data_IF_815786412557
#
_entry.id   IF_815786412557
#
_cell.length_a   1.000
_cell.length_b   1.000
_cell.length_c   1.000
_cell.angle_alpha   90.00
_cell.angle_beta   90.00
_cell.angle_gamma   90.00
#
_symmetry.space_group_name_H-M   'P 1'
#
loop_
_entity.id
_entity.type
_entity.pdbx_description
1 polymer ?
#
# COMPACT_ATOMS: atom_id res chain seq x y z
N UNK A 1 4.35 -32.00 -3.41
CA UNK A 1 2.95 -31.14 -3.88
C UNK A 1 3.13 -30.48 -5.06
N UNK A 2 1.83 -30.35 -5.60
CA UNK A 2 2.17 -30.21 -7.40
C UNK A 2 2.05 -28.66 -7.29
N UNK A 3 2.67 -28.10 -7.94
CA UNK A 3 2.83 -26.40 -7.99
C UNK A 3 1.07 -25.80 -8.47
N UNK A 4 0.38 -25.36 -8.29
CA UNK A 4 -0.86 -24.91 -8.89
C UNK A 4 -0.48 -24.29 -10.31
N UNK A 5 -0.77 -23.81 -11.71
CA UNK A 5 -0.65 -22.72 -11.84
C UNK A 5 -1.41 -21.46 -11.87
N UNK A 6 0.05 -20.73 -12.19
CA UNK A 6 -0.64 -19.21 -12.24
C UNK A 6 -1.98 -18.64 -12.90
N UNK A 7 -2.92 -17.65 -11.93
CA UNK A 7 -4.10 -18.01 -12.40
C UNK A 7 -4.48 -16.61 -11.64
N UNK A 8 -4.90 -15.72 -12.77
CA UNK A 8 -5.30 -13.98 -12.33
C UNK A 8 -6.66 -13.85 -11.67
N UNK A 9 -7.12 -14.89 -12.06
CA UNK A 9 -8.63 -14.72 -11.76
C UNK A 9 -8.99 -15.62 -10.18
N UNK A 10 -8.01 -16.06 -9.96
CA UNK A 10 -8.29 -16.93 -8.53
C UNK A 10 -7.94 -15.86 -7.36
N UNK A 11 -9.10 -15.84 -6.34
CA UNK A 11 -9.22 -15.09 -5.39
C UNK A 11 -7.87 -14.93 -4.41
N UNK A 12 -7.48 -13.98 -4.11
CA UNK A 12 -6.34 -13.76 -3.90
C UNK A 12 -6.62 -13.07 -2.08
N UNK A 13 -7.31 -12.02 -1.76
CA UNK A 13 -7.46 -11.65 -0.35
C UNK A 13 -8.75 -11.51 -0.25
N UNK A 14 -9.78 -11.90 1.00
CA UNK A 14 -10.95 -10.99 1.41
C UNK A 14 -10.45 -10.88 2.51
N UNK A 15 -11.09 -9.50 1.88
CA UNK A 15 -11.00 -8.13 3.46
C UNK A 15 -12.55 -7.44 4.36
N UNK A 16 -12.22 -7.98 5.34
CA UNK A 16 -13.14 -7.45 6.18
C UNK A 16 -13.11 -6.15 6.25
N UNK A 17 -14.92 -5.74 6.22
CA UNK A 17 -15.54 -4.17 6.54
C UNK A 17 -16.72 -4.17 7.41
N UNK A 18 -16.52 -3.22 7.89
CA UNK A 18 -16.96 -3.18 8.97
C UNK A 18 -18.95 -3.49 9.15
N UNK A 19 -19.16 -3.40 7.90
CA UNK A 19 -21.05 -3.61 7.45
C UNK A 19 -21.90 -3.05 8.03
N UNK A 20 -22.97 -2.08 7.18
CA UNK A 20 -23.92 -1.68 7.78
C UNK A 20 -25.11 -2.61 8.94
N UNK A 21 -24.85 -3.91 8.75
CA UNK A 21 -25.26 -4.67 9.47
C UNK A 21 -25.17 -5.03 10.90
N UNK A 22 -23.96 -4.40 11.09
CA UNK A 22 -23.08 -5.23 12.32
C UNK A 22 -22.07 -6.29 12.53
N UNK A 23 -22.92 -7.33 11.60
CA UNK A 23 -21.44 -8.20 11.03
C UNK A 23 -20.50 -8.26 9.65
N UNK A 24 -19.13 -8.23 10.39
CA UNK A 24 -18.57 -7.76 9.45
C UNK A 24 -18.52 -8.95 8.22
N UNK A 25 -18.30 -7.86 6.71
CA UNK A 25 -18.54 -9.04 5.49
C UNK A 25 -17.03 -8.52 5.09
N UNK A 26 -16.80 -10.12 4.34
CA UNK A 26 -15.56 -10.56 3.44
C UNK A 26 -15.69 -9.78 2.15
N UNK A 27 -14.85 -8.92 1.71
CA UNK A 27 -15.15 -8.60 0.14
C UNK A 27 -13.56 -9.00 -0.55
N UNK A 28 -14.20 -10.12 -1.37
CA UNK A 28 -12.81 -11.03 -2.08
C UNK A 28 -12.66 -9.98 -3.64
N UNK A 29 -11.24 -10.43 -3.39
CA UNK A 29 -10.83 -9.73 -4.44
C UNK A 29 -9.61 -10.64 -4.95
N UNK A 30 -9.56 -11.03 -6.40
CA UNK A 30 -8.60 -11.76 -7.19
C UNK A 30 -6.85 -11.07 -7.23
N UNK A 31 -6.33 -11.68 -7.80
CA UNK A 31 -5.34 -10.72 -8.44
C UNK A 31 -4.93 -10.47 -9.13
N UNK A 32 -6.26 -10.64 -10.23
CA UNK A 32 -6.63 -9.30 -11.06
C UNK A 32 -7.33 -8.30 -11.13
N UNK A 33 -7.67 -8.49 -9.82
CA UNK A 33 -8.73 -7.10 -8.99
C UNK A 33 -8.20 -6.23 -8.81
N UNK A 34 -6.64 -6.94 -7.91
CA UNK A 34 -5.49 -6.19 -7.42
C UNK A 34 -4.57 -5.49 -8.45
N UNK A 35 -4.11 -5.96 -9.24
CA UNK A 35 -3.45 -5.76 -10.36
C UNK A 35 -4.30 -4.11 -11.20
N UNK A 36 -5.30 -4.63 -11.39
CA UNK A 36 -6.03 -3.49 -12.00
C UNK A 36 -6.11 -2.14 -11.04
N UNK A 37 -6.49 -2.18 -9.70
CA UNK A 37 -6.09 -1.47 -9.11
C UNK A 37 -4.80 -0.59 -8.79
N UNK A 38 -3.90 -1.66 -8.69
CA UNK A 38 -2.22 -0.81 -8.90
C UNK A 38 -2.04 -0.19 -9.84
N UNK A 39 -2.74 -0.85 -11.74
CA UNK A 39 -2.13 -0.01 -12.74
C UNK A 39 -3.10 1.02 -12.77
N UNK A 40 -4.37 1.47 -12.34
CA UNK A 40 -4.89 2.71 -11.92
C UNK A 40 -4.52 3.82 -11.60
N UNK A 41 -4.16 3.55 -10.01
CA UNK A 41 -3.25 4.78 -9.03
C UNK A 41 -1.47 4.87 -10.16
N UNK A 42 -0.81 3.70 -10.37
CA UNK A 42 0.39 3.86 -11.09
C UNK A 42 0.65 4.80 -12.29
N UNK A 43 -0.65 4.75 -12.80
CA UNK A 43 -1.12 5.72 -14.41
C UNK A 43 -0.71 7.14 -13.54
N UNK A 44 -0.65 7.59 -12.54
CA UNK A 44 -1.35 8.46 -11.83
C UNK A 44 0.36 9.08 -10.47
N UNK A 45 1.14 7.77 -10.86
CA UNK A 45 2.48 8.05 -9.66
C UNK A 45 4.14 7.57 -10.47
N UNK A 46 4.17 8.73 -10.30
CA UNK A 46 5.87 8.53 -11.43
C UNK A 46 6.58 6.86 -10.59
N UNK A 47 6.42 5.76 -9.93
CA UNK A 47 6.79 4.81 -9.34
C UNK A 47 7.24 3.86 -10.33
N UNK A 48 8.99 3.91 -10.22
CA UNK A 48 9.68 2.92 -11.06
C UNK A 48 10.49 2.16 -10.28
N UNK A 49 11.05 1.33 -11.09
CA UNK A 49 12.15 -0.12 -10.58
C UNK A 49 12.63 0.32 -9.20
N UNK A 50 13.45 1.47 -9.71
CA UNK A 50 14.59 2.28 -8.52
C UNK A 50 13.88 2.43 -7.77
N UNK A 51 12.53 2.95 -7.21
CA UNK A 51 11.71 3.59 -6.12
C UNK A 51 11.24 2.45 -5.46
N UNK A 52 11.32 3.21 -3.86
CA UNK A 52 11.36 2.65 -2.71
C UNK A 52 9.36 2.69 -2.19
N UNK A 53 8.50 1.95 -1.74
CA UNK A 53 7.09 2.30 -1.31
C UNK A 53 7.48 1.55 0.25
N UNK A 54 7.55 2.67 1.28
CA UNK A 54 7.08 2.38 2.97
C UNK A 54 5.94 1.27 2.97
N UNK A 55 6.05 0.17 3.36
CA UNK A 55 4.33 -0.85 3.66
C UNK A 55 3.87 0.05 4.73
N UNK A 56 3.62 1.52 5.07
CA UNK A 56 2.89 2.68 5.72
C UNK A 56 1.51 1.88 6.46
N UNK A 57 0.79 1.22 5.89
CA UNK A 57 -0.60 0.77 6.34
C UNK A 57 -0.23 -0.79 6.12
N UNK A 58 -1.87 -1.03 7.48
CA UNK A 58 -2.10 -2.40 7.73
C UNK A 58 -2.41 -3.41 6.81
N UNK A 59 -1.61 -4.52 6.44
CA UNK A 59 -2.38 -5.39 5.57
C UNK A 59 -3.35 -5.95 5.20
N UNK A 60 -4.00 -5.84 6.46
CA UNK A 60 -5.53 -6.02 6.88
C UNK A 60 -6.93 -5.08 6.57
N UNK A 61 -6.28 -3.97 5.67
CA UNK A 61 -6.83 -3.52 4.60
C UNK A 61 -6.76 -3.37 3.56
N UNK A 62 -7.44 -2.37 2.70
CA UNK A 62 -7.29 -2.32 0.84
C UNK A 62 -6.34 -1.63 0.79
N UNK A 63 -5.84 -0.21 1.72
CA UNK A 63 -4.71 0.29 1.79
C UNK A 63 -3.43 0.02 2.14
N UNK A 64 -3.43 -1.12 2.84
CA UNK A 64 -2.02 -1.92 2.61
C UNK A 64 -1.76 -2.92 1.86
N UNK A 65 -2.88 -3.29 1.35
CA UNK A 65 -3.04 -4.40 0.09
C UNK A 65 -2.44 -4.01 -1.42
N UNK A 66 -2.86 -2.37 -1.27
CA UNK A 66 -2.76 -1.93 -2.11
C UNK A 66 -1.23 -1.36 -2.54
N UNK A 67 -0.68 -1.08 -1.41
CA UNK A 67 1.15 -0.72 -1.43
C UNK A 67 1.63 -2.40 -1.73
N UNK A 68 1.29 -3.15 -1.57
CA UNK A 68 1.89 -4.75 -2.31
C UNK A 68 1.81 -4.91 -3.57
N UNK A 69 0.66 -4.36 -4.34
CA UNK A 69 0.06 -5.07 -5.27
C UNK A 69 0.65 -4.09 -6.21
N UNK A 70 1.12 -2.73 -6.00
CA UNK A 70 1.97 -1.61 -6.37
C UNK A 70 3.95 -2.04 -6.91
N UNK A 71 4.16 -2.33 -5.96
CA UNK A 71 5.22 -2.79 -5.56
C UNK A 71 5.65 -4.18 -6.59
N UNK A 72 4.63 -5.31 -6.63
CA UNK A 72 4.95 -6.25 -7.07
C UNK A 72 4.75 -6.03 -8.95
N UNK A 73 3.67 -5.25 -8.98
CA UNK A 73 2.86 -4.51 -10.33
C UNK A 73 4.11 -3.91 -11.17
N UNK A 74 5.55 -3.08 -10.80
CA UNK A 74 6.36 -2.19 -11.32
C UNK A 74 7.88 -3.02 -10.85
N UNK A 75 8.05 -4.12 -9.43
CA UNK A 75 8.69 -4.66 -9.06
C UNK A 75 10.24 -3.67 -8.62
N UNK A 76 9.64 -2.67 -8.24
CA UNK A 76 10.47 -2.14 -7.48
C UNK A 76 11.01 -2.54 -5.74
N UNK A 77 10.72 -1.33 -5.10
CA UNK A 77 11.23 -2.25 -3.45
C UNK A 77 10.79 -1.53 -2.27
N UNK A 78 10.56 -2.96 -2.01
CA UNK A 78 9.29 -2.42 -0.68
C UNK A 78 10.03 -2.35 0.40
N UNK A 79 9.72 -1.62 1.44
CA UNK A 79 10.52 -1.32 2.54
C UNK A 79 9.22 -1.42 3.59
N UNK A 80 9.89 -2.43 4.29
CA UNK A 80 9.15 -2.71 5.84
C UNK A 80 9.91 -2.49 7.02
N UNK A 81 9.54 -1.83 7.86
CA UNK A 81 10.35 -1.61 9.23
C UNK A 81 9.04 -1.78 10.54
N UNK A 82 9.73 -2.13 11.59
CA UNK A 82 9.38 -2.58 13.00
C UNK A 82 8.72 -0.98 13.34
N UNK A 83 7.54 -1.09 14.34
CA UNK A 83 7.29 0.30 14.73
C UNK A 83 8.02 1.10 15.17
N UNK A 84 8.28 2.67 14.71
CA UNK A 84 8.82 3.74 14.74
C UNK A 84 8.16 4.68 14.33
N UNK A 85 8.46 5.56 15.05
CA UNK A 85 8.19 7.29 14.43
C UNK A 85 8.18 7.44 12.65
N UNK A 86 7.32 7.39 12.41
CA UNK A 86 6.71 7.58 10.84
C UNK A 86 7.83 8.37 9.94
N UNK A 87 8.31 9.43 10.65
CA UNK A 87 9.38 10.26 9.83
C UNK A 87 10.58 9.06 9.88
N UNK A 88 10.68 8.71 10.68
CA UNK A 88 12.39 7.56 10.54
C UNK A 88 11.76 6.53 9.70
N UNK A 89 10.88 5.85 9.72
CA UNK A 89 10.41 4.86 8.74
C UNK A 89 10.63 4.91 7.32
N UNK A 90 10.26 6.29 7.23
CA UNK A 90 10.16 6.83 5.69
C UNK A 90 11.78 6.79 5.09
N UNK A 91 12.54 7.56 6.46
CA UNK A 91 14.59 7.46 5.88
C UNK A 91 14.26 6.40 4.70
N UNK A 92 14.62 7.17 3.22
CA UNK A 92 15.42 6.62 2.46
C UNK A 92 14.05 6.02 1.14
N UNK A 93 12.51 6.01 1.75
CA UNK A 93 11.74 5.98 0.72
C UNK A 93 11.46 6.97 0.09
N UNK A 94 11.18 6.83 -1.26
CA UNK A 94 10.58 7.35 -2.38
C UNK A 94 9.45 7.70 -2.09
N UNK A 95 8.38 6.88 -1.72
CA UNK A 95 6.75 6.84 -2.15
C UNK A 95 6.25 6.08 -0.55
N UNK A 96 5.15 6.83 -0.15
CA UNK A 96 4.35 6.33 0.91
C UNK A 96 3.04 6.64 0.84
N UNK A 97 1.86 5.85 1.30
CA UNK A 97 0.84 5.92 1.56
C UNK A 97 0.09 6.31 2.86
N UNK A 98 -0.26 7.37 3.26
CA UNK A 98 -0.48 7.94 4.44
C UNK A 98 -2.07 8.26 4.24
N UNK A 99 -2.72 8.34 5.68
CA UNK A 99 -4.07 8.58 6.21
C UNK A 99 -4.13 10.04 6.32
N UNK A 100 -4.69 10.97 6.10
CA UNK A 100 -4.80 12.45 6.33
C UNK A 100 -3.99 12.82 7.73
N UNK A 101 -4.33 12.42 8.50
CA UNK A 101 -3.92 12.67 9.98
C UNK A 101 -2.01 11.81 10.04
N UNK A 102 -1.86 11.44 9.42
CA UNK A 102 -0.42 10.62 9.45
C UNK A 102 0.18 12.08 8.83
N UNK A 103 -0.27 12.50 7.32
CA UNK A 103 0.01 13.42 6.55
C UNK A 103 0.37 14.62 7.50
N UNK A 104 -0.80 14.95 8.18
CA UNK A 104 -0.21 16.52 9.32
C UNK A 104 0.61 16.65 9.99
N UNK A 105 0.42 15.07 11.02
CA UNK A 105 1.74 15.14 11.77
C UNK A 105 3.06 14.90 11.88
N UNK A 106 3.08 14.53 10.29
CA UNK A 106 5.02 14.63 9.19
C UNK A 106 4.84 15.96 8.96
N UNK A 107 3.74 16.68 8.58
CA UNK A 107 4.13 18.32 8.16
C UNK A 107 3.96 19.29 9.44
N UNK A 108 3.85 18.73 10.91
CA UNK A 108 3.95 19.54 11.57
C UNK A 108 5.25 19.15 12.87
N UNK A 109 6.18 18.63 12.18
CA UNK A 109 7.80 18.41 12.27
C UNK A 109 8.79 18.79 12.04
N UNK A 110 9.50 19.12 12.36
CA UNK A 110 10.89 19.89 11.68
C UNK A 110 11.12 19.17 10.76
N UNK A 111 11.12 19.53 9.22
CA UNK A 111 10.79 18.82 8.19
C UNK A 111 12.68 18.03 8.42
N UNK A 112 12.55 16.72 8.07
CA UNK A 112 14.12 16.38 7.83
C UNK A 112 14.04 16.06 6.40
N UNK A 113 15.15 15.84 5.80
CA UNK A 113 15.02 15.79 4.50
C UNK A 113 14.73 14.74 4.01
N UNK A 114 13.59 14.57 3.51
CA UNK A 114 13.09 13.04 3.14
C UNK A 114 13.64 12.93 1.46
N UNK A 115 13.74 11.52 1.26
CA UNK A 115 13.77 11.12 -0.29
C UNK A 115 12.47 11.10 -0.96
N UNK A 116 11.29 11.96 0.12
CA UNK A 116 10.03 11.16 -0.84
C UNK A 116 10.08 12.35 -2.07
N UNK A 117 9.35 11.22 -3.18
CA UNK A 117 8.91 11.81 -4.08
C UNK A 117 7.43 12.00 -4.23
N UNK A 118 6.77 11.23 -4.09
CA UNK A 118 4.46 11.43 -3.73
C UNK A 118 4.62 10.32 -2.68
N UNK A 119 3.09 10.98 -2.53
CA UNK A 119 2.50 10.21 -1.36
C UNK A 119 1.30 10.17 -1.70
N UNK A 120 0.86 9.35 -1.57
CA UNK A 120 -0.62 8.49 -2.10
C UNK A 120 -1.31 8.70 -0.64
N UNK A 121 -2.41 9.62 -0.50
CA UNK A 121 -3.49 10.04 0.43
C UNK A 121 -4.75 8.74 0.26
N UNK A 122 -5.01 7.84 1.15
CA UNK A 122 -5.87 7.31 1.59
C UNK A 122 -6.80 7.42 2.68
N UNK A 123 -8.33 6.93 2.30
CA UNK A 123 -9.18 7.05 3.22
C UNK A 123 -8.94 6.07 3.86
N UNK A 124 -10.04 5.87 5.61
CA UNK A 124 -9.41 4.88 6.19
C UNK A 124 -10.80 3.71 5.59
#
# INVERSE_FOLDING_TARGET
MQLLPWDEQRLATLTLTSGSSGLPKAAAHSYAGHLASADGVLQLLEFQPQDSWLLSLPLFHVSGQGIIWRWLAVGAQLVVREMQPLADALAGCTHASLVPTQLWRLLSEPMAKHALKEVLLVER
#
